data_IF_597030671548
#
_entry.id   IF_597030671548
#
_cell.length_a   1.000
_cell.length_b   1.000
_cell.length_c   1.000
_cell.angle_alpha   90.00
_cell.angle_beta   90.00
_cell.angle_gamma   90.00
#
_symmetry.space_group_name_H-M   'P 1'
#
loop_
_entity.id
_entity.type
_entity.pdbx_description
1 polymer ?
#
# COMPACT_ATOMS: atom_id res chain seq x y z
N UNK A 1 -46.15 13.51 -28.70
CA UNK A 1 -45.13 13.95 -27.70
C UNK A 1 -44.80 12.76 -27.05
N UNK A 2 -45.73 12.12 -26.00
CA UNK A 2 -45.48 11.48 -24.86
C UNK A 2 -44.35 10.28 -25.31
N UNK A 3 -44.87 9.31 -26.45
CA UNK A 3 -44.00 8.34 -27.07
C UNK A 3 -42.37 8.39 -27.09
N UNK A 4 -42.17 9.95 -27.34
CA UNK A 4 -40.50 10.73 -27.16
C UNK A 4 -40.14 10.45 -25.95
N UNK A 5 -40.72 11.05 -24.87
CA UNK A 5 -40.75 11.31 -23.19
C UNK A 5 -40.12 9.30 -22.80
N UNK A 6 -41.68 9.03 -23.30
CA UNK A 6 -41.28 7.31 -22.56
C UNK A 6 -40.44 6.50 -23.21
N UNK A 7 -39.31 6.59 -24.22
CA UNK A 7 -38.44 6.08 -24.83
C UNK A 7 -37.11 7.14 -24.26
N UNK A 8 -37.18 7.94 -24.22
CA UNK A 8 -35.96 8.70 -23.67
C UNK A 8 -35.73 8.90 -22.30
N UNK A 9 -37.04 8.24 -21.27
CA UNK A 9 -36.73 7.81 -20.10
C UNK A 9 -36.37 6.71 -20.22
N UNK A 10 -36.67 5.50 -20.80
CA UNK A 10 -36.30 4.25 -20.84
C UNK A 10 -34.68 3.94 -21.41
N UNK A 11 -34.38 4.90 -22.39
CA UNK A 11 -32.68 4.84 -22.57
C UNK A 11 -31.99 5.35 -21.54
N UNK A 12 -32.19 6.77 -20.60
CA UNK A 12 -31.86 6.80 -19.37
C UNK A 12 -31.34 5.52 -18.55
N UNK A 13 -32.84 5.27 -17.91
CA UNK A 13 -32.88 4.03 -17.23
C UNK A 13 -31.64 2.96 -17.70
N UNK A 14 -32.09 2.44 -18.80
CA UNK A 14 -31.04 1.54 -19.38
C UNK A 14 -29.13 1.96 -19.28
N UNK A 15 -29.32 2.93 -19.76
CA UNK A 15 -27.86 3.71 -19.65
C UNK A 15 -27.28 3.83 -18.01
N UNK A 16 -28.14 4.34 -17.44
CA UNK A 16 -27.78 4.53 -15.69
C UNK A 16 -27.41 2.78 -15.17
N UNK A 17 -28.71 2.01 -16.06
CA UNK A 17 -28.23 0.44 -15.67
C UNK A 17 -26.54 -0.12 -15.73
N UNK A 18 -26.66 0.18 -17.25
CA UNK A 18 -25.26 -0.40 -17.40
C UNK A 18 -24.02 0.15 -16.67
N UNK A 19 -24.20 1.63 -16.41
CA UNK A 19 -22.89 2.38 -15.75
C UNK A 19 -22.76 1.50 -14.47
N UNK A 20 -23.90 1.50 -13.67
CA UNK A 20 -24.08 0.40 -12.89
C UNK A 20 -23.57 -0.31 -12.79
N UNK A 21 -23.36 -1.50 -13.59
CA UNK A 21 -23.13 -3.32 -14.08
C UNK A 21 -21.67 -2.67 -13.94
N UNK A 22 -21.26 -1.61 -15.24
CA UNK A 22 -19.58 -1.33 -15.94
C UNK A 22 -19.11 -1.20 -14.10
N UNK A 23 -19.45 -0.41 -13.55
CA UNK A 23 -18.83 0.13 -12.11
C UNK A 23 -18.45 -1.27 -10.88
N UNK A 24 -19.40 -2.32 -11.16
CA UNK A 24 -19.13 -3.19 -9.82
C UNK A 24 -17.89 -4.09 -10.53
N UNK A 25 -18.23 -4.41 -12.15
CA UNK A 25 -17.56 -4.88 -12.59
C UNK A 25 -16.02 -4.19 -12.32
N UNK A 26 -15.58 -3.47 -13.22
CA UNK A 26 -14.60 -2.27 -13.04
C UNK A 26 -13.70 -2.18 -11.34
N UNK A 27 -14.62 -2.26 -10.65
CA UNK A 27 -14.30 -2.75 -8.95
C UNK A 27 -13.90 -4.27 -8.74
N UNK A 28 -14.79 -4.80 -9.67
CA UNK A 28 -14.29 -6.54 -9.30
C UNK A 28 -12.97 -6.62 -9.39
N UNK A 29 -12.35 -6.08 -10.93
CA UNK A 29 -11.51 -6.14 -12.00
C UNK A 29 -10.17 -5.62 -10.61
N UNK A 30 -10.65 -4.40 -10.20
CA UNK A 30 -9.87 -3.55 -9.30
C UNK A 30 -9.27 -4.41 -7.90
N UNK A 31 -10.29 -4.81 -7.46
CA UNK A 31 -9.96 -6.22 -6.01
C UNK A 31 -9.49 -6.99 -6.63
N UNK A 32 -9.28 -8.02 -7.86
CA UNK A 32 -8.63 -9.01 -8.01
C UNK A 32 -7.44 -8.63 -8.72
N UNK A 33 -7.19 -7.54 -9.23
CA UNK A 33 -5.57 -7.15 -9.56
C UNK A 33 -4.82 -6.61 -8.26
N UNK A 34 -5.81 -5.47 -7.33
CA UNK A 34 -5.14 -5.66 -5.73
C UNK A 34 -4.75 -7.01 -5.36
N UNK A 35 -5.08 -7.72 -5.39
CA UNK A 35 -5.02 -9.07 -4.65
C UNK A 35 -3.49 -9.94 -5.45
N UNK A 36 -3.76 -9.54 -6.71
CA UNK A 36 -2.50 -9.89 -7.54
C UNK A 36 -1.33 -9.53 -7.26
N UNK A 37 -1.46 -8.07 -7.28
CA UNK A 37 -0.26 -7.19 -6.74
C UNK A 37 0.35 -7.58 -5.17
N UNK A 38 -0.46 -7.70 -4.49
CA UNK A 38 -0.20 -8.34 -3.18
C UNK A 38 0.54 -9.77 -3.00
N UNK A 39 0.37 -10.67 -4.09
CA UNK A 39 0.35 -12.18 -4.22
C UNK A 39 2.00 -11.58 -5.43
N UNK A 40 2.49 -11.19 -5.87
CA UNK A 40 3.36 -10.78 -7.08
C UNK A 40 4.74 -9.98 -6.11
N UNK A 41 3.73 -9.04 -4.89
CA UNK A 41 4.72 -8.23 -4.06
C UNK A 41 5.74 -8.58 -2.66
N UNK A 42 4.77 -9.62 -2.08
CA UNK A 42 5.57 -10.65 -0.90
C UNK A 42 6.69 -11.41 -1.24
N UNK A 43 6.89 -11.58 -2.20
CA UNK A 43 8.29 -12.61 -2.57
C UNK A 43 9.03 -11.63 -2.88
N UNK A 44 9.30 -10.40 -3.45
CA UNK A 44 9.96 -9.22 -4.08
C UNK A 44 9.92 -8.52 -2.76
N UNK A 45 9.30 -7.80 -1.85
CA UNK A 45 9.31 -7.88 -0.81
C UNK A 45 10.73 -8.47 0.50
N UNK A 46 10.31 -9.24 0.38
CA UNK A 46 11.12 -10.52 1.19
C UNK A 46 12.19 -10.32 0.78
N UNK A 47 12.70 -10.44 -0.17
CA UNK A 47 14.46 -10.52 -0.87
C UNK A 47 14.44 -9.24 -0.47
N UNK A 48 14.25 -7.51 -0.67
CA UNK A 48 14.61 -6.85 -0.40
C UNK A 48 14.72 -6.93 1.12
N UNK A 49 13.58 -6.85 1.77
CA UNK A 49 13.85 -6.54 3.08
C UNK A 49 15.22 -7.44 3.69
N UNK A 50 15.57 -8.78 3.44
CA UNK A 50 16.24 -9.45 3.83
C UNK A 50 17.70 -9.22 3.35
N UNK A 51 17.99 -8.94 1.98
CA UNK A 51 19.07 -8.71 1.24
C UNK A 51 19.51 -7.25 1.62
N UNK A 52 18.73 -6.14 1.10
CA UNK A 52 18.95 -4.66 1.40
C UNK A 52 18.78 -4.15 2.60
N UNK A 53 17.84 -4.62 3.70
CA UNK A 53 17.39 -4.13 4.63
C UNK A 53 18.48 -5.08 5.94
N UNK A 54 18.90 -6.13 5.70
CA UNK A 54 19.11 -7.11 6.43
C UNK A 54 17.97 -7.18 7.49
N UNK A 55 16.71 -7.03 7.12
CA UNK A 55 15.79 -8.15 8.00
C UNK A 55 15.86 -9.70 8.64
N UNK A 56 15.86 -9.87 9.55
CA UNK A 56 15.85 -11.70 10.13
C UNK A 56 14.73 -11.96 9.89
N UNK A 57 13.40 -11.44 10.29
CA UNK A 57 12.05 -11.63 10.53
C UNK A 57 11.23 -10.92 9.02
N UNK A 58 10.16 -11.53 9.19
CA UNK A 58 9.05 -11.10 7.74
C UNK A 58 8.06 -11.23 7.67
N UNK A 59 7.14 -11.03 8.60
CA UNK A 59 5.59 -11.31 9.06
C UNK A 59 4.85 -10.60 7.90
N UNK A 60 4.14 -11.60 6.97
CA UNK A 60 3.16 -10.84 6.24
C UNK A 60 1.52 -10.85 7.14
N UNK A 61 0.62 -10.17 6.58
CA UNK A 61 -0.59 -10.03 6.84
C UNK A 61 -0.65 -9.81 8.49
N UNK A 62 0.21 -8.65 9.13
CA UNK A 62 -0.08 -8.44 10.14
C UNK A 62 -1.39 -7.74 10.80
N UNK A 63 -2.21 -8.10 11.78
CA UNK A 63 -3.23 -7.64 12.70
C UNK A 63 -3.01 -7.68 14.01
N UNK A 64 -2.80 -6.62 14.67
CA UNK A 64 -3.23 -6.29 16.13
C UNK A 64 -4.65 -5.26 16.39
N UNK A 65 -4.84 -5.34 17.69
CA UNK A 65 -6.03 -5.29 18.60
C UNK A 65 -5.53 -4.89 19.34
N UNK A 66 -5.66 -3.49 20.13
CA UNK A 66 -5.45 -2.88 21.40
C UNK A 66 -6.62 -1.91 21.52
N UNK A 67 -7.20 -2.03 22.87
CA UNK A 67 -8.43 -0.95 23.03
C UNK A 67 -9.24 -0.25 22.61
N UNK A 68 -10.39 -1.94 21.56
CA UNK A 68 -11.07 -1.35 20.53
C UNK A 68 -10.80 -0.94 18.96
N UNK A 69 -9.29 -0.19 19.02
CA UNK A 69 -8.73 -0.10 18.03
C UNK A 69 -8.15 -0.98 17.16
N UNK A 70 -8.60 -0.83 15.81
CA UNK A 70 -7.05 -1.93 14.92
C UNK A 70 -5.96 -1.15 14.16
N UNK A 71 -5.05 -1.99 14.35
CA UNK A 71 -3.70 -2.04 13.39
C UNK A 71 -3.52 -2.90 11.87
N UNK A 72 -3.58 -2.65 11.24
CA UNK A 72 -3.08 -3.90 9.96
C UNK A 72 -1.77 -3.16 9.30
N UNK A 73 -1.38 -4.26 8.42
CA UNK A 73 -0.21 -3.52 7.51
C UNK A 73 0.39 -4.85 6.81
N UNK A 74 0.22 -5.41 5.73
CA UNK A 74 0.52 -5.95 4.74
C UNK A 74 2.14 -7.04 5.02
N UNK A 75 3.11 -5.98 5.53
CA UNK A 75 4.50 -6.37 5.66
C UNK A 75 5.19 -5.89 7.17
N UNK A 76 5.59 -6.68 8.16
CA UNK A 76 6.24 -5.58 9.02
C UNK A 76 7.61 -6.90 8.77
N UNK A 77 8.84 -6.31 8.76
CA UNK A 77 10.12 -6.84 8.81
C UNK A 77 10.47 -6.35 10.44
N UNK A 78 11.42 -7.15 10.71
CA UNK A 78 12.44 -6.64 11.58
C UNK A 78 13.82 -7.39 11.96
N UNK A 79 14.68 -6.76 12.58
CA UNK A 79 16.01 -7.72 13.06
C UNK A 79 16.54 -8.27 14.33
N UNK A 80 16.54 -9.18 14.48
CA UNK A 80 16.68 -9.36 16.21
C UNK A 80 17.83 -9.38 16.53
N UNK A 81 19.36 -8.28 15.95
CA UNK A 81 20.70 -8.38 16.46
C UNK A 81 21.12 -7.53 16.74
N UNK A 82 21.57 -6.85 14.69
CA UNK A 82 22.38 -6.10 14.37
C UNK A 82 21.85 -4.83 13.83
N UNK A 83 20.44 -4.64 13.77
CA UNK A 83 19.47 -3.79 12.67
C UNK A 83 18.69 -2.93 14.07
N UNK A 84 18.80 -2.10 14.57
CA UNK A 84 17.83 -1.20 15.25
C UNK A 84 16.76 -0.90 14.11
N UNK A 85 16.31 -1.65 13.38
CA UNK A 85 14.90 -0.68 12.43
C UNK A 85 13.91 -2.02 12.57
N UNK A 86 12.41 -1.63 12.00
CA UNK A 86 11.46 -1.85 11.74
C UNK A 86 11.43 -1.28 11.01
N UNK A 87 11.09 -2.39 9.39
CA UNK A 87 10.28 -1.84 8.45
C UNK A 87 8.66 -2.12 7.79
N UNK A 88 8.02 -1.34 7.89
CA UNK A 88 6.47 -1.53 7.60
C UNK A 88 5.88 -1.44 6.45
N UNK A 89 5.24 -2.10 5.55
CA UNK A 89 5.26 -2.27 4.62
C UNK A 89 3.68 -2.42 3.51
N UNK A 90 2.89 -1.57 2.99
CA UNK A 90 1.63 -1.38 2.54
C UNK A 90 1.86 -1.30 0.75
N UNK A 91 1.02 -2.18 0.38
CA UNK A 91 1.36 -2.54 -1.42
C UNK A 91 -0.27 -2.09 -1.98
N UNK A 92 -0.18 -1.22 -2.99
CA UNK A 92 -1.22 -0.79 -3.14
C UNK A 92 -0.88 -0.74 -4.85
N UNK A 93 -2.15 -1.26 -5.63
CA UNK A 93 -2.30 -1.51 -7.16
C UNK A 93 -2.21 -0.45 -7.87
N UNK A 94 -2.79 0.80 -7.12
CA UNK A 94 -2.72 2.20 -7.64
C UNK A 94 -2.17 3.22 -6.49
N UNK A 95 -1.06 3.67 -6.74
CA UNK A 95 -0.69 4.74 -5.44
C UNK A 95 -1.44 6.22 -5.51
N UNK A 96 -2.28 6.19 -4.25
CA UNK A 96 -3.18 7.37 -3.93
C UNK A 96 -2.43 8.27 -2.89
N UNK A 97 -3.44 9.23 -2.79
CA UNK A 97 -2.60 10.18 -1.41
C UNK A 97 -3.24 9.70 -0.33
N UNK A 98 -4.19 8.78 -0.13
CA UNK A 98 -5.02 8.41 1.03
C UNK A 98 -3.87 7.12 1.42
N UNK A 99 -3.02 6.34 0.54
CA UNK A 99 -2.52 5.32 0.81
C UNK A 99 -1.04 6.19 1.85
N UNK A 100 -0.75 7.35 1.31
CA UNK A 100 0.74 7.62 2.44
C UNK A 100 -0.27 8.40 3.73
N UNK A 101 -1.49 8.86 3.95
CA UNK A 101 -1.68 9.40 5.10
C UNK A 101 -1.91 8.25 5.41
N UNK A 102 -2.52 7.04 5.14
CA UNK A 102 -2.57 5.81 5.90
C UNK A 102 -1.25 5.42 6.28
N UNK A 103 -0.41 5.27 5.87
CA UNK A 103 0.61 4.79 6.34
C UNK A 103 1.82 5.44 6.91
N UNK A 104 1.40 7.05 7.08
CA UNK A 104 2.03 7.65 8.57
C UNK A 104 1.55 7.20 9.40
N UNK A 105 -0.11 7.14 10.01
CA UNK A 105 -0.53 6.73 10.76
C UNK A 105 -0.48 5.15 11.26
N UNK A 106 -0.14 4.52 9.99
CA UNK A 106 0.59 3.45 10.43
C UNK A 106 1.70 3.42 11.48
N UNK A 107 2.72 4.18 10.94
CA UNK A 107 3.94 4.12 11.20
C UNK A 107 4.18 5.05 12.72
N UNK A 108 2.91 5.75 13.08
CA UNK A 108 2.66 6.80 14.24
C UNK A 108 2.13 5.66 15.23
N UNK A 109 1.53 5.21 14.45
CA UNK A 109 0.68 4.23 15.86
C UNK A 109 1.43 3.25 16.02
N UNK A 110 2.46 2.38 15.59
CA UNK A 110 3.20 1.13 15.53
C UNK A 110 3.87 0.88 17.18
N UNK A 111 4.84 1.81 17.53
CA UNK A 111 5.19 1.67 18.74
C UNK A 111 3.92 1.70 20.00
N UNK A 112 2.94 2.05 19.66
CA UNK A 112 1.89 1.47 21.14
C UNK A 112 0.91 0.27 20.99
N UNK A 113 1.02 -0.58 19.37
CA UNK A 113 0.88 -1.76 19.45
C UNK A 113 1.38 -2.45 19.25
N UNK A 114 3.05 -2.56 19.54
CA UNK A 114 4.16 -3.70 19.62
C UNK A 114 5.11 -2.91 20.49
N UNK A 115 4.87 -2.66 21.70
CA UNK A 115 5.29 -2.29 22.72
C UNK A 115 7.16 -2.97 22.95
N UNK A 116 7.16 -4.08 22.25
CA UNK A 116 8.41 -5.28 22.10
C UNK A 116 9.76 -4.48 21.19
N UNK A 117 9.17 -3.61 20.06
CA UNK A 117 9.88 -3.20 19.42
C UNK A 117 10.28 -1.59 19.62
N UNK A 118 9.82 -0.67 20.66
CA UNK A 118 10.09 0.08 21.34
C UNK A 118 11.66 0.76 21.07
N UNK A 119 11.89 1.79 20.85
CA UNK A 119 13.46 2.52 20.26
C UNK A 119 14.04 1.49 19.74
N UNK A 120 13.61 0.89 18.64
CA UNK A 120 13.61 0.70 17.26
C UNK A 120 13.33 1.97 16.32
N UNK A 121 14.17 2.04 14.87
CA UNK A 121 13.83 2.79 14.11
C UNK A 121 12.72 2.73 13.21
N UNK A 122 11.18 2.99 12.96
CA UNK A 122 10.27 2.66 12.11
C UNK A 122 10.36 3.41 11.22
N UNK A 123 10.44 2.58 9.68
CA UNK A 123 10.64 3.12 8.63
C UNK A 123 9.20 2.53 7.94
N UNK A 124 8.64 3.41 6.89
CA UNK A 124 8.06 2.43 5.92
C UNK A 124 8.41 2.59 3.93
N UNK A 125 7.96 1.84 3.79
CA UNK A 125 7.63 1.14 2.44
C UNK A 125 6.55 1.29 1.74
N UNK A 126 6.01 2.36 1.01
CA UNK A 126 5.03 2.09 -0.18
C UNK A 126 5.37 1.22 -1.67
N UNK A 127 4.90 0.14 -1.79
CA UNK A 127 5.00 -0.83 -3.09
C UNK A 127 3.64 -0.28 -3.45
N UNK A 128 3.88 0.11 -5.00
CA UNK A 128 3.34 0.69 -6.31
C UNK A 128 3.23 -0.45 -7.68
N UNK A 129 2.37 -0.62 -7.90
CA UNK A 129 2.43 -0.93 -9.42
C UNK A 129 2.64 0.29 -10.65
N UNK A 130 1.44 1.24 -9.89
CA UNK A 130 1.25 2.50 -11.02
C UNK A 130 1.31 3.44 -9.49
N UNK A 131 1.76 4.56 -10.08
CA UNK A 131 2.13 6.09 -8.86
C UNK A 131 2.74 7.17 -10.22
N UNK A 132 1.56 8.04 -9.98
CA UNK A 132 1.49 9.39 -10.95
C UNK A 132 3.19 9.70 -9.92
N UNK A 133 3.99 10.97 -11.20
CA UNK A 133 5.41 11.47 -10.84
C UNK A 133 5.18 12.46 -9.35
N UNK A 134 3.85 13.31 -9.59
CA UNK A 134 3.86 13.84 -8.28
C UNK A 134 3.38 13.31 -7.00
N UNK A 135 2.67 11.85 -7.03
CA UNK A 135 2.49 11.44 -5.81
C UNK A 135 3.86 10.42 -5.52
N UNK A 136 4.95 9.75 -6.69
CA UNK A 136 6.44 9.50 -6.21
C UNK A 136 6.37 10.41 -4.96
N UNK A 137 7.22 11.82 -5.64
CA UNK A 137 8.00 12.56 -5.19
C UNK A 137 7.29 13.08 -3.67
N UNK A 138 5.88 13.23 -3.61
CA UNK A 138 5.25 13.54 -2.49
C UNK A 138 5.91 12.14 -1.14
N UNK A 139 5.86 10.72 -1.67
CA UNK A 139 6.14 9.79 -0.81
C UNK A 139 7.39 9.65 -0.48
N UNK A 140 8.75 10.22 -1.00
CA UNK A 140 10.01 10.78 -1.01
C UNK A 140 9.70 11.93 -0.08
N UNK A 141 9.06 12.54 -0.26
CA UNK A 141 9.21 14.01 0.37
C UNK A 141 9.01 13.74 2.32
N UNK A 142 8.14 12.58 2.72
CA UNK A 142 7.70 12.24 3.74
C UNK A 142 8.99 11.09 4.02
N UNK A 143 9.83 11.26 3.59
CA UNK A 143 10.59 10.42 4.22
C UNK A 143 10.40 8.74 3.73
N UNK A 144 9.40 8.26 3.15
CA UNK A 144 9.15 6.85 2.65
C UNK A 144 9.70 6.39 1.70
N UNK A 145 10.16 5.03 2.15
CA UNK A 145 10.47 4.85 1.24
C UNK A 145 9.67 3.88 -0.57
N UNK A 146 9.94 4.17 -1.71
CA UNK A 146 8.80 3.81 -2.69
C UNK A 146 9.44 2.41 -3.29
N UNK A 147 8.48 1.62 -3.70
CA UNK A 147 8.96 0.73 -4.23
C UNK A 147 7.72 0.36 -5.24
N UNK A 148 8.85 -0.15 -6.54
CA UNK A 148 8.27 -0.35 -7.93
C UNK A 148 8.30 -1.72 -8.67
N UNK A 149 7.33 -1.75 -9.74
CA UNK A 149 7.62 -3.36 -10.26
C UNK A 149 8.77 -2.93 -11.90
N UNK A 150 9.69 -3.66 -11.48
CA UNK A 150 9.92 -3.66 -12.78
C UNK A 150 10.52 -4.90 -13.29
N UNK A 151 10.56 -5.04 -14.22
CA UNK A 151 10.46 -6.54 -14.61
C UNK A 151 9.55 -8.01 -14.11
N UNK A 152 8.24 -7.44 -13.63
CA UNK A 152 7.89 -8.51 -13.14
C UNK A 152 8.25 -8.38 -11.49
N UNK A 153 9.20 -7.85 -11.10
CA UNK A 153 9.71 -7.60 -9.49
C UNK A 153 9.71 -6.37 -8.99
N UNK A 154 9.37 -6.22 -7.49
CA UNK A 154 9.40 -4.85 -7.22
C UNK A 154 10.51 -4.39 -7.16
N UNK A 155 11.04 -3.47 -6.89
CA UNK A 155 12.43 -3.02 -6.65
C UNK A 155 12.23 -1.72 -5.88
N UNK A 156 13.48 -1.16 -5.28
CA UNK A 156 13.44 -0.08 -4.11
C UNK A 156 13.05 1.08 -5.65
N UNK A 157 12.72 2.20 -5.49
CA UNK A 157 12.74 2.88 -6.33
C UNK A 157 13.13 4.82 -5.72
N UNK A 158 14.03 4.45 -5.30
CA UNK A 158 14.39 5.88 -4.69
C UNK A 158 15.84 6.77 -5.11
N UNK A 159 16.14 8.09 -5.33
CA UNK A 159 17.11 8.45 -5.54
C UNK A 159 18.13 7.93 -4.59
N UNK A 160 19.54 8.47 -4.99
CA UNK A 160 20.76 8.32 -4.55
C UNK A 160 20.78 9.04 -3.26
N UNK A 161 20.46 10.07 -3.25
CA UNK A 161 20.59 11.41 -2.30
C UNK A 161 19.22 11.17 -0.96
N UNK A 162 18.33 9.89 -0.66
CA UNK A 162 17.13 10.11 -0.47
C UNK A 162 17.77 9.75 1.03
N UNK A 163 16.93 10.39 1.61
CA UNK A 163 16.95 10.06 3.23
C UNK A 163 15.44 9.78 4.29
N UNK A 164 15.59 8.53 4.35
CA UNK A 164 14.70 7.81 4.88
C UNK A 164 14.06 8.56 6.19
N UNK A 165 13.10 8.53 6.52
CA UNK A 165 12.73 8.99 8.33
C UNK A 165 12.21 8.14 8.88
N UNK A 166 12.51 8.36 10.06
CA UNK A 166 12.62 7.30 11.15
C UNK A 166 11.43 8.20 11.63
N UNK A 167 9.98 6.98 11.72
CA UNK A 167 8.60 7.46 12.94
C UNK A 167 8.94 6.76 14.51
#
# INVERSE_FOLDING_TARGET
MQKFFDWWHAEQQETARQLRELRVDVAGLSDKFGRFAEGLALPSMAKILTQRFQMDVIMPNVRARLNGRSFEVDVMAYSNSRVNKVYLVEVKSHLRHEAIVQMKRILREFPEFFPIHRGKQVHGILAAVDASPALRQKVLDEGIYLARIHDEEFEIDVPADFQPRAF
#
